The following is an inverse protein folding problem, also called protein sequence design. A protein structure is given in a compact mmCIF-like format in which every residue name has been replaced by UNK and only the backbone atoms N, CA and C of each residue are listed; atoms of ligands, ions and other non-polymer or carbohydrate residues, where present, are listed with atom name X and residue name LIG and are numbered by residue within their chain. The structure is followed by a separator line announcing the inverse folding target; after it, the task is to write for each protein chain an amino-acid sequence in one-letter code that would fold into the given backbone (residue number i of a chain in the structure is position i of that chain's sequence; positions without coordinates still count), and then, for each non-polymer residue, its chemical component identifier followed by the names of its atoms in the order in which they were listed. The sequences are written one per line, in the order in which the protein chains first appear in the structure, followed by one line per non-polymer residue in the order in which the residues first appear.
data_IF_304945419675
#
_entry.id   IF_304945419675
#
_cell.length_a   1.000
_cell.length_b   1.000
_cell.length_c   1.000
_cell.angle_alpha   90.00
_cell.angle_beta   90.00
_cell.angle_gamma   90.00
#
_symmetry.space_group_name_H-M   'P 1'
#
loop_
_entity.id
_entity.type
_entity.pdbx_description
1 polymer ?
#
# COMPACT_ATOMS: atom_id res chain seq x y z
N UNK A 1 -6.76 -11.21 -15.74
CA UNK A 1 -6.47 -9.64 -15.47
C UNK A 1 -7.76 -9.11 -14.48
N UNK A 2 -7.54 -9.26 -12.92
CA UNK A 2 -8.51 -8.37 -12.35
C UNK A 2 -8.03 -7.10 -11.44
N UNK A 3 -9.23 -6.12 -11.86
CA UNK A 3 -8.53 -4.82 -11.15
C UNK A 3 -8.97 -5.17 -9.70
N UNK A 4 -8.45 -4.87 -8.42
CA UNK A 4 -8.74 -4.60 -7.49
C UNK A 4 -8.95 -3.12 -6.57
N UNK A 5 -10.46 -2.61 -6.43
CA UNK A 5 -10.67 -1.66 -5.53
C UNK A 5 -11.18 -1.59 -4.85
N UNK A 6 -11.24 -0.56 -3.88
CA UNK A 6 -12.23 -0.96 -2.17
C UNK A 6 -12.05 0.87 -1.65
N UNK A 7 -12.74 1.27 -1.34
CA UNK A 7 -12.97 2.17 -0.40
C UNK A 7 -12.66 2.45 0.51
N UNK A 8 -11.93 1.11 1.80
CA UNK A 8 -11.20 1.59 3.03
C UNK A 8 -10.11 1.93 2.54
N UNK A 9 -9.10 1.92 1.57
CA UNK A 9 -7.70 2.08 1.21
C UNK A 9 -7.81 3.64 0.43
N UNK A 10 -6.69 4.07 0.34
CA UNK A 10 -6.32 5.40 0.10
C UNK A 10 -6.66 5.40 -1.90
N UNK A 11 -7.89 6.20 -2.55
CA UNK A 11 -7.81 6.41 -3.69
C UNK A 11 -6.74 6.13 -4.95
N UNK A 12 -6.54 5.28 -5.69
CA UNK A 12 -5.28 5.57 -6.51
C UNK A 12 -6.01 6.63 -7.08
N UNK A 13 -4.78 7.34 -7.61
CA UNK A 13 -4.18 8.22 -9.42
C UNK A 13 -4.99 7.46 -10.61
N UNK A 14 -5.77 8.26 -11.28
CA UNK A 14 -6.30 8.05 -12.29
C UNK A 14 -5.05 6.97 -13.47
N UNK A 15 -4.43 7.00 -13.41
CA UNK A 15 -3.16 6.49 -13.80
C UNK A 15 -2.81 4.70 -13.53
N UNK A 16 -3.19 4.64 -12.55
CA UNK A 16 -3.16 2.97 -11.77
C UNK A 16 -4.19 2.68 -11.14
N UNK A 17 -3.93 1.37 -10.87
CA UNK A 17 -5.43 0.86 -9.66
C UNK A 17 -4.54 0.38 -8.32
N UNK A 18 -5.29 0.44 -7.58
CA UNK A 18 -4.81 -0.30 -5.76
C UNK A 18 -4.15 -1.50 -6.09
N UNK A 19 -4.99 -2.58 -6.65
CA UNK A 19 -3.80 -3.70 -7.04
C UNK A 19 -4.21 -4.36 -8.45
N UNK A 20 -3.68 -5.09 -8.46
CA UNK A 20 -4.45 -6.48 -9.56
C UNK A 20 -3.88 -7.59 -9.12
N UNK A 21 -4.99 -8.83 -9.35
CA UNK A 21 -4.60 -10.06 -9.50
C UNK A 21 -4.47 -10.47 -10.95
N UNK A 22 -3.23 -11.70 -11.20
CA UNK A 22 -3.13 -12.30 -12.28
C UNK A 22 -2.08 -13.63 -11.81
N UNK A 23 -2.07 -14.44 -12.26
CA UNK A 23 -2.10 -15.63 -12.43
C UNK A 23 -1.80 -16.30 -11.30
N UNK A 24 -2.81 -16.24 -10.00
CA UNK A 24 -2.79 -16.37 -8.61
C UNK A 24 -1.86 -15.46 -7.25
N UNK A 25 -1.53 -13.96 -7.87
CA UNK A 25 -0.44 -13.41 -7.23
C UNK A 25 -1.64 -12.13 -7.29
N UNK A 26 -0.97 -11.13 -6.66
CA UNK A 26 -1.72 -10.01 -6.61
C UNK A 26 -0.53 -8.91 -6.08
N UNK A 27 -0.67 -7.95 -7.22
CA UNK A 27 0.24 -7.25 -7.20
C UNK A 27 -0.19 -5.60 -6.71
N UNK A 28 0.19 -4.94 -5.73
CA UNK A 28 -0.19 -4.11 -5.10
C UNK A 28 0.56 -2.76 -5.49
N UNK A 29 0.05 -1.89 -5.71
CA UNK A 29 0.82 -0.80 -6.29
C UNK A 29 1.45 -0.01 -5.03
N UNK A 30 2.13 0.64 -5.09
CA UNK A 30 3.01 1.77 -3.77
C UNK A 30 1.79 2.34 -3.07
N UNK A 31 2.32 2.18 -2.26
CA UNK A 31 1.74 2.48 -0.44
C UNK A 31 2.44 3.69 -0.11
N UNK A 32 2.36 4.71 0.12
CA UNK A 32 2.38 6.32 1.04
C UNK A 32 1.66 6.14 2.46
N UNK A 33 2.16 6.59 3.47
CA UNK A 33 1.50 7.29 5.03
C UNK A 33 1.05 8.51 5.11
N UNK A 34 -0.14 8.06 4.11
CA UNK A 34 -0.78 8.74 3.58
C UNK A 34 -2.45 9.09 4.17
N UNK A 35 -3.78 10.33 4.83
CA UNK A 35 -4.69 10.00 4.77
C UNK A 35 -5.54 9.73 3.69
N UNK A 36 -6.77 9.62 3.26
CA UNK A 36 -7.49 9.40 1.43
C UNK A 36 -7.71 10.40 1.45
N UNK A 37 -7.54 11.80 2.08
CA UNK A 37 -7.55 12.74 1.24
C UNK A 37 -6.12 12.99 0.79
N UNK A 38 -5.13 12.29 0.51
CA UNK A 38 -3.67 12.09 0.29
C UNK A 38 -2.43 13.10 0.67
N UNK A 39 -3.38 13.30 2.10
CA UNK A 39 -2.09 14.12 3.02
C UNK A 39 -1.54 12.98 4.34
N UNK A 40 0.01 13.30 3.83
CA UNK A 40 1.27 12.70 4.78
C UNK A 40 0.75 12.51 6.09
N UNK A 41 0.76 11.79 7.03
CA UNK A 41 0.58 11.81 8.00
C UNK A 41 1.89 12.25 8.99
N UNK A 42 1.52 13.22 10.43
CA UNK A 42 3.10 13.39 11.05
C UNK A 42 2.77 12.58 11.92
N UNK A 43 4.33 12.67 12.45
CA UNK A 43 4.97 11.81 13.19
C UNK A 43 6.45 11.02 12.50
N UNK A 44 6.79 11.29 11.53
CA UNK A 44 7.82 11.08 10.46
C UNK A 44 7.83 9.25 10.16
N UNK A 45 8.77 8.92 9.60
CA UNK A 45 8.85 7.56 9.21
C UNK A 45 8.50 6.44 9.68
N UNK A 46 8.46 6.56 11.31
CA UNK A 46 7.30 5.24 11.57
C UNK A 46 5.98 5.28 11.79
N UNK A 47 5.79 6.73 12.16
CA UNK A 47 4.11 7.19 11.52
C UNK A 47 3.82 6.54 10.03
N UNK A 48 4.35 7.16 9.23
CA UNK A 48 4.53 6.88 7.74
C UNK A 48 4.55 5.65 7.39
N UNK A 49 5.23 4.77 7.86
CA UNK A 49 5.71 3.52 7.92
C UNK A 49 4.46 2.58 8.07
N UNK A 50 4.32 2.66 9.30
CA UNK A 50 2.62 2.24 9.81
C UNK A 50 1.41 2.72 9.27
N UNK A 51 0.97 3.86 8.41
CA UNK A 51 -0.04 3.99 8.22
C UNK A 51 0.17 3.09 6.29
N UNK A 52 1.16 3.31 5.94
CA UNK A 52 1.66 2.59 4.48
C UNK A 52 1.11 1.27 4.63
N UNK A 53 1.33 0.47 5.48
CA UNK A 53 1.87 -1.09 5.84
C UNK A 53 0.24 -1.30 5.76
N UNK A 54 -0.73 -0.50 6.36
CA UNK A 54 -2.16 -0.75 7.28
C UNK A 54 -2.81 -0.60 5.77
N UNK A 55 -2.63 0.44 4.95
CA UNK A 55 -2.96 0.83 3.27
C UNK A 55 -2.70 -0.26 2.74
N UNK A 56 -1.32 -0.98 2.50
CA UNK A 56 -1.76 -2.09 1.87
C UNK A 56 -2.50 -3.15 2.53
N UNK A 57 -2.49 -3.23 3.99
CA UNK A 57 -3.23 -4.77 4.27
C UNK A 57 -4.73 -4.34 4.11
N UNK A 58 -5.28 -3.35 4.02
CA UNK A 58 -6.57 -2.77 3.03
C UNK A 58 -7.04 -3.12 1.35
N UNK A 59 -5.51 -3.12 0.85
CA UNK A 59 -5.99 -3.62 -0.15
C UNK A 59 -5.76 -4.49 -0.72
N UNK A 60 -5.01 -5.45 0.69
CA UNK A 60 -4.53 -7.17 0.59
C UNK A 60 -6.33 -7.86 1.05
N UNK A 61 -6.52 -7.28 1.87
CA UNK A 61 -7.62 -7.55 2.51
C UNK A 61 -9.12 -7.54 1.04
N UNK A 62 -9.42 -6.44 0.93
CA UNK A 62 -10.50 -6.35 -0.61
C UNK A 62 -9.78 -7.85 -1.90
N UNK A 63 -8.69 -7.56 -1.97
CA UNK A 63 -8.16 -9.17 -2.83
C UNK A 63 -7.97 -10.56 -2.51
N UNK A 64 -8.85 -10.57 -1.11
CA UNK A 64 -8.72 -11.72 -0.73
C UNK A 64 -7.49 -12.42 -0.12
N UNK A 65 -6.71 -11.69 0.00
CA UNK A 65 -5.47 -12.02 0.80
C UNK A 65 -5.13 -11.09 1.67
N UNK A 66 -3.45 -11.25 2.57
CA UNK A 66 -3.75 -10.80 3.93
C UNK A 66 -1.89 -10.25 3.59
N UNK A 67 -1.19 -9.73 4.60
CA UNK A 67 -0.39 -9.78 4.86
C UNK A 67 0.71 -10.55 5.91
N UNK A 68 0.34 -11.66 5.92
CA UNK A 68 0.55 -13.07 6.22
C UNK A 68 1.25 -13.76 5.12
N UNK A 69 0.57 -13.38 3.80
CA UNK A 69 0.61 -13.86 2.56
C UNK A 69 1.92 -13.09 1.31
N UNK A 70 2.42 -12.38 1.83
CA UNK A 70 2.97 -11.46 1.13
C UNK A 70 4.52 -12.40 0.93
N UNK A 71 4.81 -12.74 0.28
CA UNK A 71 5.85 -13.33 -0.54
C UNK A 71 7.26 -12.10 -0.77
N UNK A 72 7.09 -11.30 -1.28
CA UNK A 72 8.21 -9.93 -1.51
C UNK A 72 7.50 -8.62 -1.17
N UNK A 73 8.57 -7.82 -0.54
CA UNK A 73 7.92 -6.48 -0.48
C UNK A 73 9.11 -5.52 -1.40
N UNK A 74 9.12 -4.44 -1.80
CA UNK A 74 9.68 -3.66 -2.48
C UNK A 74 9.60 -1.95 -1.64
N UNK A 75 10.58 -1.54 -0.46
CA UNK A 75 10.51 -0.58 0.27
C UNK A 75 11.28 0.34 -0.25
N UNK A 76 11.08 1.61 -0.54
CA UNK A 76 11.97 2.63 -0.56
C UNK A 76 12.04 3.66 0.30
N UNK A 77 12.67 4.10 0.92
CA UNK A 77 13.25 5.28 1.77
C UNK A 77 13.49 6.32 0.95
N UNK A 78 13.00 7.57 1.32
CA UNK A 78 14.05 8.73 1.34
C UNK A 78 15.47 9.61 1.60
N UNK A 79 15.50 9.08 2.84
CA UNK A 79 16.63 9.46 3.32
C UNK A 79 17.47 7.72 4.42
N UNK A 80 17.89 7.03 3.30
CA UNK A 80 18.25 5.22 4.25
C UNK A 80 19.00 5.79 5.50
N UNK A 81 20.14 6.97 5.56
CA UNK A 81 20.66 6.62 7.02
C UNK A 81 19.90 7.06 7.92
N UNK A 82 18.66 8.14 8.05
CA UNK A 82 17.68 8.36 8.92
C UNK A 82 16.71 7.48 9.49
N UNK A 83 16.24 6.62 8.43
CA UNK A 83 14.59 6.30 8.32
C UNK A 83 14.70 4.81 8.17
N UNK A 84 15.90 3.79 8.15
CA UNK A 84 16.19 2.55 8.37
C UNK A 84 16.44 2.08 9.94
#
# INVERSE_FOLDING_TARGET
MQIVSTPNAVPPLPIFSQATISKGHVFVSGNIGCTADLVVVEGGVKAETRVALENVSKVLAAAGSSLARIVKANVYLIDFKSDF
#
